data_IF_399948284471
#
_entry.id   IF_399948284471
#
_cell.length_a   1.000
_cell.length_b   1.000
_cell.length_c   1.000
_cell.angle_alpha   90.00
_cell.angle_beta   90.00
_cell.angle_gamma   90.00
#
_symmetry.space_group_name_H-M   'P 1'
#
loop_
_entity.id
_entity.type
_entity.pdbx_description
1 polymer ?
2 non-polymer ?
3 water ?
#
# COMPACT_ATOMS: atom_id res chain seq x y z
N UNK A 1 7.67 2.33 1.17
CA UNK A 1 8.58 2.70 0.06
C UNK A 1 9.28 4.05 0.31
N UNK A 2 8.74 4.87 1.21
CA UNK A 2 9.15 6.25 1.52
C UNK A 2 8.58 6.66 2.88
N UNK A 3 8.88 7.88 3.39
CA UNK A 3 8.55 8.27 4.76
C UNK A 3 7.06 8.39 5.08
N UNK A 4 6.22 8.60 4.06
CA UNK A 4 4.75 8.56 4.17
C UNK A 4 4.29 7.15 4.51
N UNK A 5 4.75 6.17 3.76
CA UNK A 5 4.44 4.75 4.01
C UNK A 5 5.03 4.32 5.34
N UNK A 6 6.20 4.84 5.73
CA UNK A 6 6.81 4.54 7.06
C UNK A 6 5.88 4.96 8.21
N UNK A 7 5.34 6.16 8.15
CA UNK A 7 4.43 6.67 9.22
C UNK A 7 3.15 5.83 9.21
N UNK A 8 2.59 5.58 8.03
CA UNK A 8 1.35 4.79 7.88
C UNK A 8 1.57 3.40 8.50
N UNK A 9 2.67 2.73 8.16
CA UNK A 9 2.96 1.37 8.68
C UNK A 9 3.02 1.38 10.21
N UNK A 10 3.65 2.37 10.79
CA UNK A 10 3.84 2.49 12.26
C UNK A 10 2.47 2.61 12.95
N UNK A 11 1.56 3.36 12.36
CA UNK A 11 0.16 3.45 12.85
C UNK A 11 -0.52 2.09 12.67
N UNK A 12 -0.44 1.47 11.49
CA UNK A 12 -1.17 0.20 11.28
C UNK A 12 -0.69 -0.87 12.27
N UNK A 13 0.62 -0.96 12.51
CA UNK A 13 1.23 -2.11 13.23
C UNK A 13 0.84 -2.06 14.71
N UNK A 14 0.56 -0.88 15.27
CA UNK A 14 0.30 -0.77 16.72
C UNK A 14 -1.10 -0.25 17.04
N UNK A 15 -1.76 0.47 16.14
CA UNK A 15 -3.01 1.18 16.51
C UNK A 15 -4.20 0.72 15.67
N UNK A 16 -4.17 -0.48 15.08
CA UNK A 16 -5.38 -0.96 14.34
C UNK A 16 -5.74 -2.36 14.81
N UNK A 17 -7.03 -2.65 14.72
CA UNK A 17 -7.60 -3.99 14.97
C UNK A 17 -8.57 -4.24 13.82
N UNK A 18 -8.94 -5.48 13.64
CA UNK A 18 -10.02 -5.84 12.68
C UNK A 18 -11.32 -5.87 13.50
N UNK A 19 -12.28 -5.01 13.16
CA UNK A 19 -13.61 -4.99 13.82
C UNK A 19 -14.62 -5.66 12.91
N UNK A 20 -15.45 -6.54 13.49
CA UNK A 20 -16.54 -7.20 12.75
C UNK A 20 -17.87 -6.89 13.46
N UNK A 21 -18.82 -6.31 12.71
CA UNK A 21 -20.20 -6.07 13.15
C UNK A 21 -21.10 -6.90 12.22
N UNK A 22 -22.41 -6.81 12.37
CA UNK A 22 -23.39 -7.48 11.46
C UNK A 22 -23.34 -6.87 10.07
N UNK A 23 -22.72 -5.71 9.90
CA UNK A 23 -22.61 -5.02 8.60
C UNK A 23 -21.26 -5.28 7.91
N UNK A 24 -20.33 -6.06 8.49
CA UNK A 24 -19.10 -6.50 7.83
C UNK A 24 -17.85 -6.36 8.68
N UNK A 25 -16.70 -6.53 8.03
CA UNK A 25 -15.36 -6.35 8.63
C UNK A 25 -14.83 -4.95 8.29
N UNK A 26 -14.30 -4.22 9.27
CA UNK A 26 -13.78 -2.86 9.10
C UNK A 26 -12.38 -2.77 9.71
N UNK A 27 -11.52 -1.99 9.09
CA UNK A 27 -10.31 -1.43 9.74
C UNK A 27 -10.83 -0.54 10.87
N UNK A 28 -10.26 -0.67 12.05
CA UNK A 28 -10.65 0.15 13.23
C UNK A 28 -9.37 0.73 13.84
N UNK A 29 -9.36 2.05 13.98
CA UNK A 29 -8.23 2.81 14.54
C UNK A 29 -8.40 2.92 16.05
N UNK A 30 -7.44 2.38 16.80
CA UNK A 30 -7.34 2.63 18.25
C UNK A 30 -6.65 3.95 18.50
N UNK A 31 -7.16 4.78 19.39
CA UNK A 31 -6.65 6.17 19.56
C UNK A 31 -5.91 6.30 20.90
N UNK A 32 -6.50 5.81 22.00
CA UNK A 32 -5.85 5.82 23.33
C UNK A 32 -6.66 4.90 24.24
N UNK A 33 -6.02 4.39 25.28
CA UNK A 33 -6.68 3.55 26.33
C UNK A 33 -7.47 2.46 25.59
N UNK A 34 -8.80 2.36 25.78
CA UNK A 34 -9.60 1.30 25.11
C UNK A 34 -10.55 1.99 24.11
N UNK A 35 -10.18 3.17 23.62
CA UNK A 35 -11.07 4.02 22.78
C UNK A 35 -10.61 3.90 21.32
N UNK A 36 -11.52 3.51 20.45
CA UNK A 36 -11.28 3.38 19.00
C UNK A 36 -12.37 4.11 18.20
N UNK A 37 -12.16 4.22 16.90
CA UNK A 37 -13.16 4.85 16.00
C UNK A 37 -13.49 3.91 14.86
N UNK A 38 -14.67 4.08 14.29
CA UNK A 38 -15.15 3.25 13.16
C UNK A 38 -16.20 4.07 12.43
N UNK A 39 -16.43 3.87 11.12
CA UNK A 39 -17.56 4.58 10.49
C UNK A 39 -18.90 4.22 11.13
N UNK A 40 -19.77 5.23 11.24
CA UNK A 40 -21.07 5.07 11.94
C UNK A 40 -21.92 4.05 11.18
N UNK A 41 -21.78 3.93 9.86
CA UNK A 41 -22.53 2.90 9.09
C UNK A 41 -22.12 1.45 9.43
N UNK A 42 -21.06 1.21 10.22
CA UNK A 42 -20.78 -0.14 10.79
C UNK A 42 -21.88 -0.58 11.76
N UNK A 43 -22.72 0.34 12.27
CA UNK A 43 -23.85 0.04 13.19
C UNK A 43 -23.38 -0.76 14.41
N UNK A 44 -22.47 -0.18 15.18
CA UNK A 44 -21.90 -0.90 16.35
C UNK A 44 -23.04 -1.18 17.34
N UNK A 45 -23.11 -2.39 17.89
CA UNK A 45 -24.08 -2.74 18.95
C UNK A 45 -23.43 -2.94 20.30
N UNK A 46 -24.03 -3.78 21.13
CA UNK A 46 -23.62 -4.08 22.51
C UNK A 46 -22.39 -5.01 22.51
N UNK A 47 -22.23 -5.78 21.45
CA UNK A 47 -21.13 -6.77 21.26
C UNK A 47 -20.54 -6.56 19.85
N UNK A 48 -19.21 -6.60 19.78
CA UNK A 48 -18.46 -6.48 18.52
C UNK A 48 -17.35 -7.56 18.55
N UNK A 49 -16.88 -8.00 17.38
CA UNK A 49 -15.70 -8.90 17.30
C UNK A 49 -14.46 -8.05 17.01
N UNK A 50 -13.41 -8.21 17.82
CA UNK A 50 -12.11 -7.50 17.71
C UNK A 50 -11.05 -8.59 17.46
N UNK A 51 -10.47 -8.62 16.26
CA UNK A 51 -9.51 -9.69 15.87
C UNK A 51 -10.13 -11.04 16.20
N UNK A 52 -11.42 -11.24 15.87
CA UNK A 52 -12.20 -12.50 16.01
C UNK A 52 -12.45 -12.89 17.48
N UNK A 53 -12.31 -11.97 18.42
CA UNK A 53 -12.65 -12.19 19.86
C UNK A 53 -13.94 -11.43 20.19
N UNK A 54 -14.91 -12.13 20.75
CA UNK A 54 -16.17 -11.51 21.24
C UNK A 54 -15.86 -10.48 22.31
N UNK A 55 -16.28 -9.23 22.12
CA UNK A 55 -15.91 -8.07 22.98
C UNK A 55 -17.14 -7.22 23.31
N UNK A 56 -17.35 -6.94 24.59
CA UNK A 56 -18.46 -6.07 25.02
C UNK A 56 -18.12 -4.65 24.65
N UNK A 57 -19.09 -3.91 24.16
CA UNK A 57 -18.94 -2.44 23.93
C UNK A 57 -19.36 -1.70 25.22
N UNK A 58 -18.45 -0.95 25.83
CA UNK A 58 -18.78 -0.25 27.10
C UNK A 58 -19.52 1.04 26.80
N UNK A 59 -19.26 1.67 25.65
CA UNK A 59 -19.89 2.94 25.23
C UNK A 59 -19.71 3.10 23.73
N UNK A 60 -20.69 3.66 23.04
CA UNK A 60 -20.56 3.97 21.60
C UNK A 60 -21.30 5.27 21.32
N UNK A 61 -20.65 6.23 20.67
CA UNK A 61 -21.26 7.55 20.40
C UNK A 61 -21.06 7.94 18.93
N UNK A 62 -22.17 8.02 18.19
CA UNK A 62 -22.21 8.53 16.80
C UNK A 62 -22.10 10.04 16.83
N UNK A 63 -20.99 10.57 16.35
CA UNK A 63 -20.71 12.01 16.49
C UNK A 63 -21.54 12.79 15.47
N UNK A 64 -22.01 13.97 15.90
CA UNK A 64 -22.69 14.95 15.03
C UNK A 64 -22.10 16.33 15.34
N UNK A 65 -22.07 17.24 14.38
CA UNK A 65 -21.59 18.61 14.67
C UNK A 65 -22.71 19.39 15.39
N UNK A 66 -22.40 20.63 15.75
CA UNK A 66 -23.31 21.47 16.54
C UNK A 66 -24.43 22.03 15.66
N UNK A 67 -24.45 21.79 14.35
CA UNK A 67 -25.70 21.93 13.52
C UNK A 67 -26.54 20.64 13.54
N UNK A 68 -26.17 19.61 14.31
CA UNK A 68 -26.85 18.30 14.40
C UNK A 68 -26.78 17.67 13.00
N UNK A 69 -25.63 17.78 12.33
CA UNK A 69 -25.31 17.08 11.06
C UNK A 69 -24.36 15.90 11.34
N UNK A 70 -24.68 14.76 10.77
CA UNK A 70 -23.83 13.54 10.81
C UNK A 70 -22.36 13.89 10.54
N UNK A 71 -21.43 13.31 11.32
CA UNK A 71 -19.98 13.34 11.01
C UNK A 71 -19.47 11.98 10.51
N UNK A 72 -20.26 10.92 10.66
CA UNK A 72 -19.96 9.54 10.16
C UNK A 72 -18.84 8.90 10.97
N UNK A 73 -18.49 9.46 12.15
CA UNK A 73 -17.51 8.82 13.08
C UNK A 73 -18.30 8.28 14.27
N UNK A 74 -18.09 7.01 14.64
CA UNK A 74 -18.52 6.49 15.95
C UNK A 74 -17.29 6.27 16.84
N UNK A 75 -17.31 6.77 18.05
CA UNK A 75 -16.27 6.53 19.08
C UNK A 75 -16.75 5.39 19.93
N UNK A 76 -15.92 4.36 20.03
CA UNK A 76 -16.27 3.10 20.74
C UNK A 76 -15.29 2.92 21.89
N UNK A 77 -15.80 2.64 23.07
CA UNK A 77 -14.94 2.14 24.16
C UNK A 77 -15.14 0.64 24.29
N UNK A 78 -14.05 -0.13 24.20
CA UNK A 78 -14.03 -1.60 24.15
C UNK A 78 -13.73 -2.18 25.52
N UNK A 79 -14.44 -3.23 25.91
CA UNK A 79 -14.06 -4.00 27.13
C UNK A 79 -12.90 -4.94 26.82
N UNK A 80 -11.76 -4.37 26.50
CA UNK A 80 -10.55 -5.12 26.07
C UNK A 80 -9.57 -5.13 27.23
N UNK A 81 -8.72 -6.16 27.31
CA UNK A 81 -7.74 -6.29 28.42
C UNK A 81 -6.44 -5.55 28.15
N UNK A 82 -6.36 -4.72 27.12
CA UNK A 82 -5.08 -4.10 26.70
C UNK A 82 -5.39 -2.71 26.16
N UNK A 83 -4.54 -1.73 26.44
CA UNK A 83 -4.66 -0.34 25.94
C UNK A 83 -3.92 -0.18 24.61
N UNK A 84 -4.42 0.76 23.81
CA UNK A 84 -3.72 1.26 22.60
C UNK A 84 -2.62 2.22 23.02
N UNK A 85 -1.54 2.20 22.27
CA UNK A 85 -0.58 3.32 22.29
C UNK A 85 -1.37 4.63 22.10
N UNK A 86 -1.10 5.64 22.91
CA UNK A 86 -1.80 6.93 22.81
C UNK A 86 -1.25 7.70 21.59
N UNK A 87 -2.05 7.89 20.56
CA UNK A 87 -1.64 8.64 19.33
C UNK A 87 -2.39 9.96 19.20
N UNK A 88 -2.98 10.48 20.28
CA UNK A 88 -3.78 11.74 20.17
C UNK A 88 -2.89 12.92 19.74
N UNK A 89 -1.60 12.92 20.06
CA UNK A 89 -0.69 14.02 19.62
C UNK A 89 -0.46 14.02 18.11
N UNK A 90 -0.90 13.00 17.36
CA UNK A 90 -0.79 13.00 15.87
C UNK A 90 -2.08 13.48 15.20
N UNK A 91 -3.11 13.84 15.97
CA UNK A 91 -4.40 14.32 15.43
C UNK A 91 -4.32 15.83 15.18
N UNK A 92 -4.83 16.29 14.03
CA UNK A 92 -4.92 17.72 13.75
C UNK A 92 -5.89 18.42 14.70
N UNK A 93 -5.62 19.69 14.99
CA UNK A 93 -6.53 20.49 15.82
C UNK A 93 -7.62 21.16 14.99
N UNK A 94 -7.40 21.44 13.70
CA UNK A 94 -8.39 22.19 12.88
C UNK A 94 -8.63 21.50 11.53
N UNK A 95 -9.73 21.88 10.87
CA UNK A 95 -10.09 21.43 9.51
C UNK A 95 -9.02 21.98 8.56
N UNK A 96 -8.54 21.18 7.62
CA UNK A 96 -7.41 21.59 6.76
C UNK A 96 -7.40 20.73 5.50
N UNK A 97 -6.68 21.20 4.50
CA UNK A 97 -6.27 20.44 3.29
C UNK A 97 -4.85 19.89 3.53
N UNK A 98 -4.50 18.84 2.81
CA UNK A 98 -3.23 18.10 3.00
C UNK A 98 -2.60 17.75 1.65
N UNK A 99 -1.28 17.66 1.64
CA UNK A 99 -0.55 17.04 0.50
C UNK A 99 -0.13 15.61 0.84
N UNK A 100 -0.12 14.74 -0.16
CA UNK A 100 0.65 13.47 -0.17
C UNK A 100 0.19 12.56 0.99
N UNK A 101 -1.06 12.15 0.97
CA UNK A 101 -1.64 11.27 2.01
C UNK A 101 -1.55 9.80 1.57
N UNK A 102 -1.64 8.90 2.54
CA UNK A 102 -1.70 7.43 2.36
C UNK A 102 -2.98 6.96 3.04
N UNK A 103 -3.71 6.08 2.35
CA UNK A 103 -4.87 5.36 2.92
C UNK A 103 -4.41 3.94 3.19
N UNK A 104 -4.52 3.48 4.44
CA UNK A 104 -4.05 2.13 4.86
C UNK A 104 -5.22 1.31 5.41
N UNK A 105 -5.29 0.05 4.97
CA UNK A 105 -6.39 -0.90 5.27
C UNK A 105 -5.80 -2.18 5.78
N UNK A 106 -6.44 -2.79 6.77
CA UNK A 106 -6.04 -4.14 7.20
C UNK A 106 -7.29 -4.95 7.57
N UNK A 107 -7.73 -5.81 6.66
CA UNK A 107 -8.86 -6.76 6.92
C UNK A 107 -8.46 -8.15 6.40
N UNK A 108 -9.30 -9.17 6.65
CA UNK A 108 -9.16 -10.50 5.98
C UNK A 108 -9.10 -10.37 4.44
N UNK A 109 -9.93 -9.53 3.84
CA UNK A 109 -10.01 -9.31 2.37
C UNK A 109 -8.79 -8.51 1.86
N UNK A 110 -8.34 -7.52 2.62
CA UNK A 110 -7.25 -6.60 2.17
C UNK A 110 -6.20 -6.47 3.27
N UNK A 111 -5.36 -7.49 3.50
CA UNK A 111 -4.26 -7.41 4.46
C UNK A 111 -3.09 -6.52 4.00
N UNK A 112 -2.54 -5.70 4.92
CA UNK A 112 -1.30 -4.93 4.67
C UNK A 112 -1.43 -4.12 3.38
N UNK A 113 -2.54 -3.42 3.19
CA UNK A 113 -2.81 -2.61 1.99
C UNK A 113 -2.50 -1.13 2.28
N UNK A 114 -1.72 -0.50 1.40
CA UNK A 114 -1.33 0.92 1.51
C UNK A 114 -1.51 1.55 0.14
N UNK A 115 -2.23 2.66 0.06
CA UNK A 115 -2.54 3.36 -1.21
C UNK A 115 -2.08 4.80 -1.12
N UNK A 116 -1.17 5.28 -2.00
CA UNK A 116 -0.82 6.69 -2.02
C UNK A 116 -1.95 7.43 -2.77
N UNK A 117 -2.75 8.21 -2.08
CA UNK A 117 -3.95 8.86 -2.68
C UNK A 117 -3.65 10.29 -3.11
N UNK A 118 -2.52 10.87 -2.73
CA UNK A 118 -2.11 12.20 -3.19
C UNK A 118 -2.77 13.30 -2.41
N UNK A 119 -3.16 14.36 -3.11
CA UNK A 119 -3.69 15.60 -2.49
C UNK A 119 -5.06 15.34 -1.83
N UNK A 120 -5.26 15.88 -0.64
CA UNK A 120 -6.56 15.71 0.08
C UNK A 120 -7.21 17.10 0.24
N UNK A 121 -8.43 17.26 -0.28
CA UNK A 121 -9.20 18.52 -0.20
C UNK A 121 -10.12 18.51 1.03
N UNK A 122 -10.20 19.65 1.72
CA UNK A 122 -11.27 19.94 2.70
C UNK A 122 -12.53 20.17 1.88
N UNK A 123 -13.30 19.12 1.65
CA UNK A 123 -14.46 19.09 0.74
C UNK A 123 -15.68 19.69 1.46
N UNK A 124 -15.83 19.34 2.72
CA UNK A 124 -16.92 19.85 3.58
C UNK A 124 -18.17 18.99 3.49
N UNK A 125 -19.20 19.53 2.84
CA UNK A 125 -20.53 18.88 2.79
C UNK A 125 -20.49 17.76 1.74
N UNK A 126 -21.03 16.60 2.10
CA UNK A 126 -21.28 15.48 1.18
C UNK A 126 -22.61 14.83 1.54
N UNK A 127 -23.40 14.55 0.52
CA UNK A 127 -24.58 13.66 0.67
C UNK A 127 -24.06 12.23 0.55
N UNK A 128 -23.80 11.57 1.68
CA UNK A 128 -23.12 10.27 1.76
C UNK A 128 -24.16 9.18 1.94
N UNK A 129 -24.39 8.37 0.91
CA UNK A 129 -25.46 7.35 0.98
C UNK A 129 -26.82 7.97 1.30
N UNK A 130 -27.12 9.18 0.83
CA UNK A 130 -28.38 9.87 1.16
C UNK A 130 -28.36 10.63 2.49
N UNK A 131 -27.29 10.56 3.28
CA UNK A 131 -27.22 11.26 4.59
C UNK A 131 -26.35 12.52 4.47
N UNK A 132 -26.88 13.73 4.70
CA UNK A 132 -26.05 14.94 4.75
C UNK A 132 -24.93 14.76 5.79
N UNK A 133 -23.71 14.98 5.38
CA UNK A 133 -22.51 14.70 6.23
C UNK A 133 -21.57 15.90 6.14
N UNK A 134 -20.98 16.32 7.25
CA UNK A 134 -19.99 17.42 7.26
C UNK A 134 -18.56 16.90 7.53
N UNK A 135 -17.61 17.82 7.39
CA UNK A 135 -16.16 17.60 7.66
C UNK A 135 -15.59 16.45 6.82
N UNK A 136 -15.97 16.38 5.55
CA UNK A 136 -15.47 15.35 4.61
C UNK A 136 -14.19 15.84 3.94
N UNK A 137 -13.21 14.94 3.91
CA UNK A 137 -11.96 15.05 3.13
C UNK A 137 -12.14 14.28 1.83
N UNK A 138 -11.59 14.78 0.74
CA UNK A 138 -11.75 14.09 -0.58
C UNK A 138 -10.37 13.88 -1.20
N UNK A 139 -10.19 12.71 -1.82
CA UNK A 139 -8.96 12.36 -2.55
C UNK A 139 -9.38 11.71 -3.86
N UNK A 140 -8.59 11.95 -4.91
CA UNK A 140 -8.90 11.47 -6.28
C UNK A 140 -8.32 10.07 -6.44
N UNK A 141 -8.81 9.12 -5.63
CA UNK A 141 -8.53 7.68 -5.80
C UNK A 141 -9.84 6.91 -5.88
N UNK A 142 -9.96 6.00 -6.88
CA UNK A 142 -11.11 5.13 -7.01
C UNK A 142 -11.15 4.07 -5.91
N UNK A 143 -11.62 4.47 -4.72
CA UNK A 143 -11.76 3.57 -3.54
C UNK A 143 -12.91 2.60 -3.77
N UNK A 144 -12.75 1.38 -3.28
CA UNK A 144 -13.67 0.24 -3.48
C UNK A 144 -14.35 -0.09 -2.16
N UNK A 145 -15.45 -0.84 -2.22
CA UNK A 145 -16.14 -1.47 -1.07
C UNK A 145 -15.13 -2.32 -0.31
N UNK A 146 -15.09 -2.20 1.02
CA UNK A 146 -14.21 -3.00 1.91
C UNK A 146 -13.08 -2.18 2.52
N UNK A 147 -12.90 -0.92 2.09
CA UNK A 147 -11.84 -0.02 2.59
C UNK A 147 -12.38 0.92 3.67
N UNK A 148 -13.68 0.87 3.96
CA UNK A 148 -14.28 1.73 5.01
C UNK A 148 -13.59 1.44 6.33
N UNK A 149 -13.18 2.51 7.02
CA UNK A 149 -12.45 2.45 8.29
C UNK A 149 -10.96 2.64 8.03
N UNK A 150 -10.54 2.59 6.76
CA UNK A 150 -9.12 2.72 6.41
C UNK A 150 -8.57 4.00 6.99
N UNK A 151 -7.31 4.02 7.39
CA UNK A 151 -6.73 5.21 8.06
C UNK A 151 -6.07 6.10 7.03
N UNK A 152 -6.38 7.37 7.07
CA UNK A 152 -5.73 8.41 6.20
C UNK A 152 -4.67 9.15 7.01
N UNK A 153 -3.43 9.12 6.54
CA UNK A 153 -2.30 9.75 7.23
C UNK A 153 -1.50 10.61 6.25
N UNK A 154 -0.82 11.60 6.79
CA UNK A 154 0.40 12.18 6.17
C UNK A 154 1.55 11.90 7.12
N UNK A 155 2.78 12.25 6.74
CA UNK A 155 3.92 12.14 7.68
C UNK A 155 3.56 12.96 8.93
N UNK A 156 3.51 12.30 10.06
CA UNK A 156 3.33 12.89 11.38
C UNK A 156 1.89 13.18 11.69
N UNK A 157 0.90 12.99 10.78
CA UNK A 157 -0.52 13.24 11.15
C UNK A 157 -1.47 12.11 10.73
N UNK A 158 -2.41 11.79 11.62
CA UNK A 158 -3.54 10.86 11.37
C UNK A 158 -4.75 11.76 11.17
N UNK A 159 -5.27 11.86 9.93
CA UNK A 159 -6.17 12.99 9.58
C UNK A 159 -7.62 12.53 9.36
N UNK A 160 -7.90 11.24 9.16
CA UNK A 160 -9.27 10.81 8.88
C UNK A 160 -9.41 9.30 8.79
N UNK A 161 -10.66 8.84 8.62
CA UNK A 161 -10.99 7.44 8.35
C UNK A 161 -11.93 7.41 7.13
N UNK A 162 -11.61 6.53 6.20
CA UNK A 162 -12.31 6.34 4.89
C UNK A 162 -13.78 5.95 5.15
N UNK A 163 -14.75 6.66 4.57
CA UNK A 163 -16.20 6.34 4.83
C UNK A 163 -16.98 6.14 3.52
N UNK A 164 -16.39 6.39 2.36
CA UNK A 164 -17.12 6.13 1.10
C UNK A 164 -16.41 6.60 -0.14
N UNK A 165 -17.08 6.43 -1.27
CA UNK A 165 -16.51 6.80 -2.59
C UNK A 165 -17.59 6.84 -3.64
N UNK A 166 -17.28 7.37 -4.83
CA UNK A 166 -18.27 7.45 -5.95
C UNK A 166 -17.75 6.71 -7.19
N UNK A 167 -16.73 5.87 -7.04
CA UNK A 167 -16.08 5.19 -8.16
C UNK A 167 -14.83 5.91 -8.65
N UNK A 168 -14.76 7.24 -8.64
CA UNK A 168 -13.60 8.05 -9.10
C UNK A 168 -12.85 8.69 -7.91
N UNK A 169 -13.61 9.15 -6.92
CA UNK A 169 -13.11 9.82 -5.69
C UNK A 169 -13.38 8.95 -4.45
N UNK A 170 -12.57 9.14 -3.41
CA UNK A 170 -12.82 8.57 -2.08
C UNK A 170 -13.02 9.68 -1.07
N UNK A 171 -13.71 9.37 0.01
CA UNK A 171 -14.12 10.34 1.03
C UNK A 171 -13.77 9.81 2.44
N UNK A 172 -13.22 10.70 3.28
CA UNK A 172 -12.87 10.33 4.65
C UNK A 172 -13.55 11.33 5.59
N UNK A 173 -13.92 10.87 6.79
CA UNK A 173 -14.38 11.75 7.90
C UNK A 173 -13.14 12.24 8.61
N UNK A 174 -13.07 13.54 8.89
CA UNK A 174 -11.95 14.16 9.64
C UNK A 174 -11.86 13.54 11.02
N UNK A 175 -10.61 13.35 11.47
CA UNK A 175 -10.34 13.17 12.92
C UNK A 175 -9.76 14.48 13.44
N UNK A 176 -10.29 14.96 14.53
CA UNK A 176 -9.86 16.18 15.23
C UNK A 176 -9.49 15.82 16.67
N UNK A 177 -8.42 16.44 17.17
CA UNK A 177 -7.95 16.24 18.56
C UNK A 177 -9.10 16.44 19.57
N UNK A 178 -9.98 17.43 19.33
CA UNK A 178 -11.07 17.76 20.26
C UNK A 178 -12.09 16.64 20.40
N UNK A 179 -12.13 15.64 19.52
CA UNK A 179 -13.05 14.49 19.68
C UNK A 179 -12.62 13.61 20.87
N UNK A 180 -11.36 13.65 21.29
CA UNK A 180 -10.77 12.60 22.18
C UNK A 180 -10.16 13.19 23.45
N UNK A 181 -10.64 14.37 23.85
CA UNK A 181 -10.34 14.95 25.19
C UNK A 181 -11.14 14.11 26.20
N UNK A 182 -10.47 13.57 27.24
CA UNK A 182 -11.05 12.58 28.19
C UNK A 182 -11.49 13.31 29.47
N UNK B 2 -9.45 -8.73 -5.11
CA UNK B 2 -9.98 -10.04 -5.66
C UNK B 2 -9.06 -11.22 -5.35
N UNK B 3 -8.95 -12.21 -6.27
CA UNK B 3 -7.81 -13.14 -6.28
C UNK B 3 -6.47 -12.49 -6.68
N UNK B 4 -6.49 -11.19 -7.03
CA UNK B 4 -5.30 -10.35 -7.27
C UNK B 4 -4.42 -10.25 -6.04
N UNK B 5 -5.02 -10.10 -4.85
CA UNK B 5 -4.27 -10.04 -3.56
C UNK B 5 -3.71 -11.41 -3.19
N UNK B 6 -4.45 -12.51 -3.36
CA UNK B 6 -3.90 -13.87 -3.20
C UNK B 6 -2.64 -14.04 -4.07
N UNK B 7 -2.76 -13.69 -5.35
CA UNK B 7 -1.68 -13.89 -6.33
C UNK B 7 -0.44 -13.09 -5.89
N UNK B 8 -0.60 -11.82 -5.54
CA UNK B 8 0.51 -10.94 -5.09
C UNK B 8 1.16 -11.54 -3.84
N UNK B 9 0.38 -12.05 -2.87
CA UNK B 9 0.95 -12.70 -1.65
C UNK B 9 1.72 -13.97 -1.98
N UNK B 10 1.23 -14.78 -2.92
CA UNK B 10 1.86 -16.08 -3.29
C UNK B 10 3.21 -15.81 -3.94
N UNK B 11 3.30 -14.78 -4.76
CA UNK B 11 4.57 -14.35 -5.40
C UNK B 11 5.52 -13.74 -4.34
N UNK B 12 4.98 -12.91 -3.44
CA UNK B 12 5.76 -12.29 -2.33
C UNK B 12 6.39 -13.40 -1.48
N UNK B 13 5.58 -14.36 -1.02
CA UNK B 13 6.00 -15.38 -0.03
C UNK B 13 7.09 -16.32 -0.57
N UNK B 14 7.00 -16.77 -1.80
CA UNK B 14 7.96 -17.77 -2.31
C UNK B 14 9.03 -17.14 -3.22
N UNK B 15 8.77 -16.01 -3.87
CA UNK B 15 9.65 -15.54 -4.98
C UNK B 15 10.30 -14.19 -4.69
N UNK B 16 10.10 -13.58 -3.53
CA UNK B 16 10.66 -12.23 -3.26
C UNK B 16 11.65 -12.31 -2.10
N UNK B 17 12.86 -11.77 -2.30
CA UNK B 17 13.93 -11.70 -1.27
C UNK B 17 14.38 -10.26 -1.10
N UNK B 18 15.07 -9.95 0.00
CA UNK B 18 15.66 -8.61 0.25
C UNK B 18 17.08 -8.62 -0.27
N UNK B 19 17.39 -7.76 -1.24
CA UNK B 19 18.75 -7.72 -1.82
C UNK B 19 19.40 -6.44 -1.31
N UNK B 20 20.65 -6.49 -0.88
CA UNK B 20 21.35 -5.26 -0.43
C UNK B 20 22.64 -5.13 -1.24
N UNK B 21 22.75 -4.02 -1.97
CA UNK B 21 23.95 -3.62 -2.74
C UNK B 21 24.64 -2.48 -2.00
N UNK B 22 25.67 -1.92 -2.62
CA UNK B 22 26.34 -0.69 -2.11
C UNK B 22 25.31 0.43 -1.94
N UNK B 23 24.22 0.43 -2.71
CA UNK B 23 23.22 1.53 -2.70
C UNK B 23 22.16 1.33 -1.61
N UNK B 24 22.08 0.17 -0.97
CA UNK B 24 21.11 -0.16 0.08
C UNK B 24 20.15 -1.27 -0.35
N UNK B 25 18.91 -1.26 0.16
CA UNK B 25 18.04 -2.47 0.06
C UNK B 25 17.05 -2.28 -1.09
N UNK B 26 16.83 -3.39 -1.80
CA UNK B 26 15.88 -3.47 -2.94
C UNK B 26 15.03 -4.73 -2.80
N UNK B 27 13.75 -4.62 -3.17
CA UNK B 27 12.89 -5.79 -3.38
C UNK B 27 13.42 -6.56 -4.61
N UNK B 28 13.77 -7.82 -4.45
CA UNK B 28 14.34 -8.63 -5.56
C UNK B 28 13.36 -9.75 -5.88
N UNK B 29 13.08 -9.99 -7.16
CA UNK B 29 12.25 -11.11 -7.62
C UNK B 29 13.12 -12.27 -8.12
N UNK B 30 13.00 -13.42 -7.46
CA UNK B 30 13.56 -14.67 -7.98
C UNK B 30 12.64 -15.27 -9.02
N UNK B 31 13.20 -15.67 -10.15
CA UNK B 31 12.38 -16.09 -11.33
C UNK B 31 12.43 -17.62 -11.50
N UNK B 32 13.60 -18.22 -11.45
CA UNK B 32 13.81 -19.69 -11.58
C UNK B 32 15.24 -20.03 -11.19
N UNK B 33 15.51 -21.27 -10.78
CA UNK B 33 16.89 -21.70 -10.45
C UNK B 33 17.54 -20.67 -9.51
N UNK B 34 18.71 -20.13 -9.87
CA UNK B 34 19.35 -19.09 -9.02
C UNK B 34 19.33 -17.74 -9.76
N UNK B 35 18.34 -17.55 -10.61
CA UNK B 35 18.21 -16.35 -11.49
C UNK B 35 17.19 -15.42 -10.89
N UNK B 36 17.58 -14.17 -10.64
CA UNK B 36 16.70 -13.12 -10.09
C UNK B 36 16.82 -11.84 -10.91
N UNK B 37 15.92 -10.90 -10.66
CA UNK B 37 15.97 -9.56 -11.31
C UNK B 37 15.89 -8.45 -10.26
N UNK B 38 16.52 -7.34 -10.61
CA UNK B 38 16.64 -6.14 -9.73
C UNK B 38 16.78 -4.95 -10.68
N UNK B 39 16.35 -3.73 -10.30
CA UNK B 39 16.58 -2.55 -11.15
C UNK B 39 18.07 -2.30 -11.41
N UNK B 40 18.41 -1.88 -12.63
CA UNK B 40 19.82 -1.66 -13.01
C UNK B 40 20.43 -0.60 -12.08
N UNK B 41 19.64 0.38 -11.64
CA UNK B 41 20.14 1.45 -10.73
C UNK B 41 20.59 0.92 -9.37
N UNK B 42 20.33 -0.35 -9.01
CA UNK B 42 20.83 -0.95 -7.75
C UNK B 42 22.36 -1.12 -7.78
N UNK B 43 23.01 -1.04 -8.95
CA UNK B 43 24.50 -1.12 -9.05
C UNK B 43 25.01 -2.42 -8.43
N UNK B 44 24.53 -3.55 -8.95
CA UNK B 44 24.96 -4.88 -8.49
C UNK B 44 26.47 -5.04 -8.72
N UNK B 45 27.16 -5.55 -7.70
CA UNK B 45 28.61 -5.77 -7.73
C UNK B 45 28.95 -7.24 -7.82
N UNK B 46 30.11 -7.62 -7.30
CA UNK B 46 30.58 -9.04 -7.32
C UNK B 46 29.88 -9.79 -6.18
N UNK B 47 29.48 -9.04 -5.14
CA UNK B 47 28.92 -9.59 -3.87
C UNK B 47 27.62 -8.83 -3.62
N UNK B 48 26.59 -9.55 -3.19
CA UNK B 48 25.30 -8.98 -2.77
C UNK B 48 24.86 -9.68 -1.49
N UNK B 49 24.06 -9.01 -0.67
CA UNK B 49 23.38 -9.64 0.49
C UNK B 49 21.97 -10.05 0.09
N UNK B 50 21.61 -11.30 0.34
CA UNK B 50 20.24 -11.85 0.07
C UNK B 50 19.66 -12.27 1.41
N UNK B 51 18.65 -11.55 1.91
CA UNK B 51 18.11 -11.77 3.28
C UNK B 51 19.26 -11.76 4.30
N UNK B 52 20.19 -10.83 4.15
CA UNK B 52 21.30 -10.54 5.11
C UNK B 52 22.42 -11.58 5.00
N UNK B 53 22.39 -12.49 4.01
CA UNK B 53 23.47 -13.47 3.73
C UNK B 53 24.38 -12.97 2.59
N UNK B 54 25.68 -12.81 2.87
CA UNK B 54 26.73 -12.50 1.84
C UNK B 54 26.69 -13.57 0.75
N UNK B 55 26.47 -13.17 -0.52
CA UNK B 55 26.24 -14.09 -1.66
C UNK B 55 27.07 -13.62 -2.85
N UNK B 56 27.86 -14.52 -3.43
CA UNK B 56 28.59 -14.20 -4.68
C UNK B 56 27.58 -14.02 -5.82
N UNK B 57 27.71 -12.95 -6.60
CA UNK B 57 26.98 -12.82 -7.90
C UNK B 57 27.84 -13.42 -9.01
N UNK B 58 27.39 -14.53 -9.58
CA UNK B 58 28.15 -15.28 -10.62
C UNK B 58 28.08 -14.52 -11.94
N UNK B 59 26.96 -13.86 -12.22
CA UNK B 59 26.72 -13.18 -13.51
C UNK B 59 25.72 -12.05 -13.28
N UNK B 60 25.96 -10.90 -13.89
CA UNK B 60 24.97 -9.80 -13.92
C UNK B 60 24.89 -9.28 -15.36
N UNK B 61 23.68 -9.13 -15.86
CA UNK B 61 23.40 -8.64 -17.22
C UNK B 61 22.46 -7.43 -17.15
N UNK B 62 22.95 -6.24 -17.52
CA UNK B 62 22.14 -5.01 -17.61
C UNK B 62 21.39 -5.07 -18.94
N UNK B 63 20.10 -5.45 -18.93
CA UNK B 63 19.40 -5.77 -20.18
C UNK B 63 19.24 -4.54 -21.07
N UNK B 64 19.38 -4.78 -22.36
CA UNK B 64 19.10 -3.79 -23.42
C UNK B 64 18.35 -4.52 -24.54
N UNK B 65 17.52 -3.80 -25.28
CA UNK B 65 16.72 -4.43 -26.36
C UNK B 65 17.52 -4.39 -27.67
N UNK B 66 16.91 -4.84 -28.74
CA UNK B 66 17.61 -4.98 -30.05
C UNK B 66 17.79 -3.62 -30.74
N UNK B 67 17.20 -2.55 -30.22
CA UNK B 67 17.53 -1.17 -30.65
C UNK B 67 18.75 -0.66 -29.86
N UNK B 68 19.32 -1.51 -29.01
CA UNK B 68 20.46 -1.14 -28.13
C UNK B 68 20.01 -0.04 -27.18
N UNK B 69 18.81 -0.18 -26.62
CA UNK B 69 18.26 0.79 -25.64
C UNK B 69 18.13 0.11 -24.27
N UNK B 70 18.44 0.86 -23.21
CA UNK B 70 18.29 0.40 -21.82
C UNK B 70 16.89 -0.11 -21.58
N UNK B 71 16.78 -1.22 -20.82
CA UNK B 71 15.49 -1.70 -20.25
C UNK B 71 15.40 -1.53 -18.72
N UNK B 72 16.49 -1.16 -18.05
CA UNK B 72 16.57 -0.86 -16.61
C UNK B 72 16.33 -2.10 -15.75
N UNK B 73 16.46 -3.30 -16.30
CA UNK B 73 16.41 -4.59 -15.56
C UNK B 73 17.79 -5.19 -15.60
N UNK B 74 18.29 -5.63 -14.47
CA UNK B 74 19.51 -6.44 -14.40
C UNK B 74 19.12 -7.87 -13.98
N UNK B 75 19.52 -8.84 -14.78
CA UNK B 75 19.35 -10.28 -14.46
C UNK B 75 20.59 -10.77 -13.73
N UNK B 76 20.45 -11.37 -12.56
CA UNK B 76 21.61 -11.86 -11.76
C UNK B 76 21.51 -13.38 -11.61
N UNK B 77 22.66 -14.05 -11.60
CA UNK B 77 22.80 -15.49 -11.27
C UNK B 77 23.52 -15.55 -9.94
N UNK B 78 22.88 -16.13 -8.93
CA UNK B 78 23.39 -16.09 -7.54
C UNK B 78 24.05 -17.44 -7.19
N UNK B 79 25.19 -17.38 -6.47
CA UNK B 79 25.85 -18.58 -5.89
C UNK B 79 25.20 -18.91 -4.54
N UNK B 80 24.05 -19.59 -4.55
CA UNK B 80 23.33 -20.00 -3.32
C UNK B 80 22.66 -21.37 -3.56
N UNK B 81 22.49 -22.14 -2.49
CA UNK B 81 21.97 -23.52 -2.58
C UNK B 81 20.49 -23.47 -2.96
N UNK B 82 19.71 -22.59 -2.32
CA UNK B 82 18.25 -22.55 -2.52
C UNK B 82 17.97 -22.22 -3.99
N UNK B 83 16.99 -22.90 -4.57
CA UNK B 83 16.50 -22.64 -5.93
C UNK B 83 15.17 -21.89 -5.81
N UNK B 84 14.92 -20.90 -6.66
CA UNK B 84 13.63 -20.18 -6.69
C UNK B 84 12.57 -21.07 -7.34
N UNK B 85 11.35 -20.98 -6.84
CA UNK B 85 10.14 -21.56 -7.47
C UNK B 85 10.00 -21.00 -8.88
N UNK B 86 9.96 -21.85 -9.93
CA UNK B 86 9.85 -21.37 -11.34
C UNK B 86 8.52 -20.65 -11.53
N UNK B 87 8.56 -19.38 -11.97
CA UNK B 87 7.38 -18.53 -12.25
C UNK B 87 7.45 -18.01 -13.69
N UNK B 88 8.27 -18.61 -14.56
CA UNK B 88 8.39 -18.11 -15.95
C UNK B 88 7.05 -18.20 -16.70
N UNK B 89 6.20 -19.16 -16.33
CA UNK B 89 4.88 -19.33 -16.98
C UNK B 89 3.93 -18.19 -16.61
N UNK B 90 4.25 -17.35 -15.62
CA UNK B 90 3.40 -16.17 -15.30
C UNK B 90 3.89 -14.88 -15.93
N UNK B 91 4.96 -14.93 -16.73
CA UNK B 91 5.50 -13.72 -17.43
C UNK B 91 4.77 -13.52 -18.75
N UNK B 92 4.33 -12.29 -19.07
CA UNK B 92 3.71 -11.98 -20.36
C UNK B 92 4.67 -12.25 -21.53
N UNK B 93 4.08 -12.67 -22.64
CA UNK B 93 4.83 -12.97 -23.88
C UNK B 93 5.08 -11.67 -24.62
N UNK B 94 4.16 -10.71 -24.53
CA UNK B 94 4.22 -9.44 -25.29
C UNK B 94 3.97 -8.24 -24.38
N UNK B 95 4.27 -7.04 -24.90
CA UNK B 95 3.98 -5.75 -24.25
C UNK B 95 2.46 -5.59 -24.21
N UNK B 96 1.91 -5.01 -23.14
CA UNK B 96 0.44 -4.89 -22.97
C UNK B 96 0.10 -3.85 -21.91
N UNK B 97 -1.17 -3.42 -21.92
CA UNK B 97 -1.83 -2.61 -20.86
C UNK B 97 -2.48 -3.60 -19.89
N UNK B 98 -2.75 -3.18 -18.67
CA UNK B 98 -3.35 -4.04 -17.62
C UNK B 98 -4.26 -3.21 -16.72
N UNK B 99 -5.18 -3.91 -16.04
CA UNK B 99 -6.06 -3.28 -15.01
C UNK B 99 -5.93 -4.09 -13.71
N UNK B 100 -6.27 -3.47 -12.59
CA UNK B 100 -6.34 -4.14 -11.27
C UNK B 100 -4.95 -4.66 -10.91
N UNK B 101 -3.92 -3.82 -11.05
CA UNK B 101 -2.51 -4.16 -10.76
C UNK B 101 -2.18 -3.85 -9.29
N UNK B 102 -1.24 -4.62 -8.72
CA UNK B 102 -0.73 -4.47 -7.32
C UNK B 102 0.80 -4.44 -7.33
N UNK B 103 1.38 -3.53 -6.56
CA UNK B 103 2.85 -3.35 -6.38
C UNK B 103 3.17 -3.86 -4.98
N UNK B 104 4.08 -4.84 -4.89
CA UNK B 104 4.43 -5.55 -3.63
C UNK B 104 5.88 -5.27 -3.25
N UNK B 105 6.05 -4.61 -2.10
CA UNK B 105 7.34 -4.09 -1.55
C UNK B 105 7.79 -5.02 -0.42
N UNK B 106 9.07 -5.38 -0.39
CA UNK B 106 9.61 -6.22 0.68
C UNK B 106 11.05 -5.82 0.99
N UNK B 107 11.24 -5.07 2.08
CA UNK B 107 12.61 -4.72 2.58
C UNK B 107 12.62 -4.88 4.10
N UNK B 108 13.76 -4.67 4.75
CA UNK B 108 13.82 -4.71 6.24
C UNK B 108 12.91 -3.62 6.83
N UNK B 109 12.84 -2.46 6.19
CA UNK B 109 12.02 -1.30 6.65
C UNK B 109 10.53 -1.53 6.32
N UNK B 110 10.24 -2.16 5.19
CA UNK B 110 8.86 -2.34 4.64
C UNK B 110 8.63 -3.82 4.33
N UNK B 111 8.42 -4.66 5.35
CA UNK B 111 8.20 -6.07 5.13
C UNK B 111 6.77 -6.31 4.64
N UNK B 112 6.58 -7.19 3.68
CA UNK B 112 5.18 -7.52 3.28
C UNK B 112 4.25 -6.28 3.13
N UNK B 113 4.53 -5.29 2.27
CA UNK B 113 3.61 -4.13 1.99
C UNK B 113 2.96 -4.24 0.59
N UNK B 114 1.63 -4.16 0.45
CA UNK B 114 0.91 -4.28 -0.84
C UNK B 114 0.24 -2.95 -1.21
N UNK B 115 0.58 -2.44 -2.40
CA UNK B 115 0.11 -1.11 -2.89
C UNK B 115 -0.71 -1.32 -4.15
N UNK B 116 -2.05 -1.30 -4.07
CA UNK B 116 -2.92 -1.34 -5.24
C UNK B 116 -2.60 -0.08 -6.06
N UNK B 117 -2.22 -0.24 -7.32
CA UNK B 117 -1.88 0.93 -8.16
C UNK B 117 -2.98 1.12 -9.21
N UNK B 118 -3.70 0.04 -9.55
CA UNK B 118 -4.86 0.04 -10.46
C UNK B 118 -4.44 -0.07 -11.91
N UNK B 119 -4.82 0.92 -12.71
CA UNK B 119 -4.67 0.84 -14.18
C UNK B 119 -3.19 1.08 -14.54
N UNK B 120 -2.66 0.17 -15.33
CA UNK B 120 -1.26 0.23 -15.82
C UNK B 120 -1.27 0.40 -17.35
N UNK B 121 -0.60 1.41 -17.84
CA UNK B 121 -0.48 1.72 -19.30
C UNK B 121 0.88 1.24 -19.84
N UNK B 122 0.91 0.65 -21.02
CA UNK B 122 2.13 0.50 -21.83
C UNK B 122 2.57 1.91 -22.26
N UNK B 123 3.50 2.51 -21.53
CA UNK B 123 3.90 3.95 -21.68
C UNK B 123 4.98 4.01 -22.78
N UNK B 124 5.87 3.02 -22.80
CA UNK B 124 6.94 2.80 -23.80
C UNK B 124 8.22 3.53 -23.43
N UNK B 125 8.51 4.63 -24.12
CA UNK B 125 9.79 5.36 -24.02
C UNK B 125 9.75 6.30 -22.82
N UNK B 126 10.82 6.32 -22.03
CA UNK B 126 10.98 7.24 -20.89
C UNK B 126 12.45 7.65 -20.78
N UNK B 127 12.69 8.93 -20.60
CA UNK B 127 14.04 9.37 -20.20
C UNK B 127 14.17 9.26 -18.69
N UNK B 128 14.82 8.20 -18.21
CA UNK B 128 14.88 7.88 -16.78
C UNK B 128 16.27 8.23 -16.22
N UNK B 129 16.34 9.31 -15.43
CA UNK B 129 17.61 9.83 -14.86
C UNK B 129 18.61 10.19 -15.94
N UNK B 130 18.12 10.63 -17.11
CA UNK B 130 18.99 10.99 -18.23
C UNK B 130 19.28 9.83 -19.17
N UNK B 131 18.79 8.63 -18.87
CA UNK B 131 19.01 7.44 -19.73
C UNK B 131 17.74 7.11 -20.51
N UNK B 132 17.79 7.13 -21.86
CA UNK B 132 16.68 6.67 -22.68
C UNK B 132 16.36 5.19 -22.38
N UNK B 133 15.10 4.90 -22.12
CA UNK B 133 14.64 3.59 -21.60
C UNK B 133 13.38 3.17 -22.34
N UNK B 134 13.31 1.89 -22.68
CA UNK B 134 12.14 1.31 -23.36
C UNK B 134 11.30 0.43 -22.41
N UNK B 135 10.10 0.04 -22.92
CA UNK B 135 9.18 -0.95 -22.31
C UNK B 135 8.82 -0.54 -20.87
N UNK B 136 8.51 0.72 -20.68
CA UNK B 136 8.05 1.22 -19.36
C UNK B 136 6.54 1.07 -19.24
N UNK B 137 6.12 0.50 -18.11
CA UNK B 137 4.71 0.54 -17.63
C UNK B 137 4.50 1.74 -16.72
N UNK B 138 3.33 2.40 -16.78
CA UNK B 138 3.07 3.60 -15.96
C UNK B 138 1.74 3.42 -15.21
N UNK B 139 1.73 3.90 -13.98
CA UNK B 139 0.55 3.94 -13.06
C UNK B 139 0.57 5.23 -12.28
N UNK B 140 -0.61 5.67 -11.82
CA UNK B 140 -0.67 6.78 -10.85
C UNK B 140 0.14 6.37 -9.63
N UNK B 141 0.90 7.32 -9.10
CA UNK B 141 1.75 7.13 -7.89
C UNK B 141 2.09 8.50 -7.34
N UNK B 142 1.07 9.20 -6.76
CA UNK B 142 1.20 10.62 -6.40
C UNK B 142 1.98 10.82 -5.11
N UNK B 143 3.23 10.35 -5.10
CA UNK B 143 4.15 10.43 -3.95
C UNK B 143 5.60 10.37 -4.49
N UNK B 144 6.55 10.83 -3.71
CA UNK B 144 7.99 10.64 -4.04
C UNK B 144 8.43 9.47 -3.17
N UNK B 145 8.56 8.29 -3.76
CA UNK B 145 9.05 7.06 -3.11
C UNK B 145 10.58 6.99 -3.25
N UNK B 146 11.23 6.23 -2.35
CA UNK B 146 12.65 5.86 -2.46
C UNK B 146 12.92 4.84 -3.55
N UNK B 147 14.11 4.27 -3.51
CA UNK B 147 14.69 3.45 -4.61
C UNK B 147 14.26 1.97 -4.54
N UNK B 148 13.64 1.50 -3.46
CA UNK B 148 13.69 0.06 -3.09
C UNK B 148 12.87 -0.77 -4.10
N UNK B 149 11.90 -0.15 -4.74
CA UNK B 149 11.04 -0.77 -5.76
C UNK B 149 10.17 -1.91 -5.24
N UNK B 150 9.80 -2.83 -6.12
CA UNK B 150 8.73 -3.79 -5.81
C UNK B 150 8.23 -4.49 -7.05
N UNK B 151 7.47 -5.54 -6.83
CA UNK B 151 7.01 -6.41 -7.93
C UNK B 151 5.60 -5.99 -8.32
N UNK B 152 5.33 -5.89 -9.61
CA UNK B 152 3.98 -5.51 -10.13
C UNK B 152 3.28 -6.76 -10.68
N UNK B 153 2.10 -7.04 -10.13
CA UNK B 153 1.32 -8.24 -10.52
C UNK B 153 -0.09 -7.82 -10.87
N UNK B 154 -0.71 -8.66 -11.67
CA UNK B 154 -2.16 -8.65 -11.91
C UNK B 154 -2.65 -10.04 -11.50
N UNK B 155 -3.94 -10.31 -11.62
CA UNK B 155 -4.41 -11.71 -11.47
C UNK B 155 -3.75 -12.56 -12.57
N UNK B 156 -2.92 -13.49 -12.18
CA UNK B 156 -2.33 -14.50 -13.05
C UNK B 156 -1.08 -14.07 -13.76
N UNK B 157 -0.57 -12.84 -13.57
CA UNK B 157 0.67 -12.44 -14.29
C UNK B 157 1.61 -11.60 -13.41
N UNK B 158 2.88 -11.87 -13.58
CA UNK B 158 3.96 -11.00 -13.02
C UNK B 158 4.45 -10.09 -14.15
N UNK B 159 4.12 -8.82 -14.11
CA UNK B 159 4.20 -7.94 -15.30
C UNK B 159 5.40 -7.01 -15.27
N UNK B 160 6.01 -6.75 -14.11
CA UNK B 160 7.12 -5.78 -14.09
C UNK B 160 7.70 -5.58 -12.69
N UNK B 161 8.78 -4.79 -12.64
CA UNK B 161 9.41 -4.35 -11.35
C UNK B 161 9.51 -2.82 -11.39
N UNK B 162 9.18 -2.19 -10.27
CA UNK B 162 9.16 -0.73 -10.13
C UNK B 162 10.58 -0.18 -10.26
N UNK B 163 10.81 0.79 -11.14
CA UNK B 163 12.17 1.35 -11.38
C UNK B 163 12.25 2.86 -11.10
N UNK B 164 11.14 3.59 -10.97
CA UNK B 164 11.22 5.04 -10.70
C UNK B 164 9.88 5.72 -10.66
N UNK B 165 9.89 7.05 -10.69
CA UNK B 165 8.65 7.85 -10.62
C UNK B 165 8.94 9.34 -10.71
N UNK B 166 7.92 10.15 -11.02
CA UNK B 166 8.08 11.63 -11.18
C UNK B 166 7.20 12.39 -10.18
N UNK B 167 6.75 11.75 -9.09
CA UNK B 167 5.95 12.41 -8.01
C UNK B 167 4.45 12.37 -8.26
N UNK B 168 4.03 12.16 -9.50
CA UNK B 168 2.62 11.98 -9.94
C UNK B 168 2.43 10.58 -10.52
N UNK B 169 3.45 10.06 -11.23
CA UNK B 169 3.35 8.76 -11.92
C UNK B 169 4.46 7.86 -11.38
N UNK B 170 4.21 6.56 -11.38
CA UNK B 170 5.18 5.51 -11.08
C UNK B 170 5.49 4.72 -12.34
N UNK B 171 6.73 4.22 -12.42
CA UNK B 171 7.18 3.51 -13.66
C UNK B 171 7.77 2.17 -13.31
N UNK B 172 7.43 1.15 -14.07
CA UNK B 172 7.95 -0.20 -13.92
C UNK B 172 8.56 -0.63 -15.25
N UNK B 173 9.64 -1.40 -15.19
CA UNK B 173 10.21 -2.10 -16.36
C UNK B 173 9.41 -3.37 -16.59
N UNK B 174 9.03 -3.63 -17.84
CA UNK B 174 8.28 -4.86 -18.18
C UNK B 174 9.16 -6.09 -17.92
N UNK B 175 8.53 -7.19 -17.46
CA UNK B 175 9.14 -8.54 -17.52
C UNK B 175 8.45 -9.30 -18.67
N UNK B 176 9.26 -9.86 -19.54
CA UNK B 176 8.79 -10.66 -20.70
C UNK B 176 9.36 -12.06 -20.60
N UNK B 177 8.59 -13.03 -21.08
CA UNK B 177 8.96 -14.47 -21.03
C UNK B 177 10.29 -14.67 -21.77
N UNK B 178 10.50 -13.93 -22.85
CA UNK B 178 11.69 -14.12 -23.72
C UNK B 178 12.97 -13.70 -23.01
N UNK B 179 12.91 -12.98 -21.88
CA UNK B 179 14.17 -12.57 -21.22
C UNK B 179 14.85 -13.76 -20.51
N UNK B 180 14.10 -14.84 -20.27
CA UNK B 180 14.51 -15.98 -19.40
C UNK B 180 14.45 -17.32 -20.14
N UNK B 181 14.23 -17.32 -21.45
CA UNK B 181 14.26 -18.56 -22.28
C UNK B 181 15.69 -19.02 -22.55
X LIG C 1 -9.31 -0.36 -4.03
X LIG C 1 -9.10 -1.61 -3.49
X LIG C 1 -8.43 -2.58 -4.21
X LIG C 1 -6.68 -5.47 -7.13
X LIG C 1 -6.33 -6.87 -6.70
X LIG C 1 -8.34 -5.18 -5.42
X LIG C 1 -7.53 -4.65 -6.19
X LIG C 1 -7.33 -6.67 -7.78
X LIG C 1 -7.33 -3.32 -6.25
X LIG C 1 -7.98 -2.32 -5.50
X LIG C 1 -8.86 -0.09 -5.31
X LIG C 1 -8.20 -1.06 -6.05
#
# INVERSE_FOLDING_TARGET
>A
MGPGFDFAQAIMKKNTVIARTEKGEFTMLGVYDRVAVIPTHASVGEIIYINDVETRVLDACALRDLTDTNLEITIVKLDRNQKFRDIRHFLPRCEDDYNDAVLSVHTSKFPNMYIPVGQVTNYGFLNLGGTPTHRILMYNFPTRAGQCGGVVTTTGKVIGIHVGGNGAQGFAAMLLHSYFTD
>B
MGPGFDFAQAIMKKNTVIARTEKGEFTMLGVYDRVAVIPTHASVGEIIYINDVETRVLDACALRDLTDTNLEITIVKLDRNQKFRDIRHFLPRCEDDYNDAVLSVHTSKFPNMYIPVGQVTNYGFLNLGGTPTHRILMYNFPTRAGQCGGVVTTTGKVIGIHVGGNGAQGFAAMLLHSYFTD
>C hetero
1 YG0 C4 C5 C6 C7 C8 O C C9 N C1 C3 C2
#
